data_IF_363020555825
#
_entry.id   IF_363020555825
#
_cell.length_a   1.000
_cell.length_b   1.000
_cell.length_c   1.000
_cell.angle_alpha   90.00
_cell.angle_beta   90.00
_cell.angle_gamma   90.00
#
_symmetry.space_group_name_H-M   'P 1'
#
loop_
_entity.id
_entity.type
_entity.pdbx_description
1 polymer ?
#
# COMPACT_ATOMS: atom_id res chain seq x y z
N UNK A 1 27.81 -13.81 -8.47
CA UNK A 1 27.13 -15.22 -8.73
C UNK A 1 27.04 -16.62 -8.45
N UNK A 2 26.00 -17.26 -9.17
CA UNK A 2 25.67 -18.47 -8.39
C UNK A 2 26.58 -19.39 -8.54
N UNK A 3 26.92 -19.97 -7.54
CA UNK A 3 27.48 -21.67 -7.61
C UNK A 3 27.26 -22.54 -7.75
N UNK A 4 25.87 -22.85 -7.31
CA UNK A 4 25.17 -24.12 -7.39
C UNK A 4 24.06 -23.57 -8.63
N UNK A 5 23.28 -25.05 -9.15
CA UNK A 5 21.89 -24.67 -9.87
C UNK A 5 20.98 -24.25 -9.10
N UNK A 6 20.67 -24.88 -7.65
CA UNK A 6 19.90 -24.34 -6.97
C UNK A 6 19.94 -22.75 -6.38
N UNK A 7 20.92 -22.35 -6.56
CA UNK A 7 20.82 -20.78 -6.50
C UNK A 7 20.55 -19.97 -7.05
N UNK A 8 21.23 -20.20 -8.83
CA UNK A 8 20.35 -20.03 -10.19
C UNK A 8 18.91 -19.95 -9.88
N UNK A 9 18.34 -20.81 -9.70
CA UNK A 9 16.54 -20.74 -9.86
C UNK A 9 16.42 -20.59 -8.78
N UNK A 10 16.86 -19.85 -7.64
CA UNK A 10 16.51 -18.85 -6.50
C UNK A 10 16.78 -17.38 -7.17
N UNK A 11 17.58 -17.17 -7.69
CA UNK A 11 17.87 -15.58 -7.73
C UNK A 11 16.90 -15.38 -9.30
N UNK A 12 16.84 -16.09 -9.77
CA UNK A 12 15.71 -16.14 -11.24
C UNK A 12 13.96 -15.95 -10.94
N UNK A 13 13.53 -16.63 -9.61
CA UNK A 13 12.54 -16.71 -8.52
C UNK A 13 12.60 -15.30 -7.77
N UNK A 14 13.52 -15.04 -7.22
CA UNK A 14 13.47 -13.90 -6.47
C UNK A 14 13.21 -12.48 -7.27
N UNK A 15 14.30 -12.30 -8.46
CA UNK A 15 14.01 -11.52 -9.38
C UNK A 15 12.16 -11.18 -9.74
N UNK A 16 11.92 -12.54 -10.20
CA UNK A 16 10.18 -12.33 -10.49
C UNK A 16 9.15 -11.98 -9.64
N UNK A 17 9.77 -12.28 -8.15
CA UNK A 17 9.15 -12.15 -6.91
C UNK A 17 9.14 -10.56 -6.79
N UNK A 18 10.35 -9.95 -6.63
CA UNK A 18 10.80 -9.02 -6.55
C UNK A 18 10.11 -7.75 -7.29
N UNK A 19 9.88 -8.18 -8.62
CA UNK A 19 9.11 -6.89 -9.54
C UNK A 19 7.83 -7.16 -9.25
N UNK A 20 6.89 -8.25 -9.13
CA UNK A 20 5.86 -8.21 -8.51
C UNK A 20 5.25 -7.58 -7.01
N UNK A 21 6.19 -7.40 -6.08
CA UNK A 21 6.46 -6.69 -4.82
C UNK A 21 6.31 -5.44 -4.96
N UNK A 22 7.35 -5.12 -5.58
CA UNK A 22 7.46 -3.45 -6.46
C UNK A 22 6.55 -3.04 -6.39
N UNK A 23 5.73 -3.80 -7.73
CA UNK A 23 4.75 -2.91 -8.33
C UNK A 23 3.80 -2.60 -7.16
N UNK A 24 3.05 -4.07 -6.45
CA UNK A 24 1.89 -3.64 -5.55
C UNK A 24 2.14 -3.23 -4.74
N UNK A 25 3.81 -2.74 -3.96
CA UNK A 25 3.93 -1.76 -2.86
C UNK A 25 3.90 0.01 -3.36
N UNK A 26 4.42 0.07 -4.83
CA UNK A 26 4.26 1.37 -5.82
C UNK A 26 3.03 1.29 -5.67
N UNK A 27 1.81 0.72 -6.30
CA UNK A 27 0.16 1.32 -6.75
C UNK A 27 -0.52 1.34 -4.85
N UNK A 28 0.01 1.09 -3.83
CA UNK A 28 -0.13 1.27 -2.06
C UNK A 28 -0.23 2.51 -2.19
N UNK A 29 1.67 2.76 -2.65
CA UNK A 29 1.96 4.39 -1.79
C UNK A 29 1.73 5.64 -2.75
N UNK A 30 0.74 4.78 -4.15
CA UNK A 30 0.63 6.08 -4.92
C UNK A 30 -0.73 6.67 -4.30
N UNK A 31 -1.54 5.24 -4.28
CA UNK A 31 -3.30 5.66 -3.37
C UNK A 31 -3.09 6.38 -2.11
N UNK A 32 -2.06 5.97 -1.35
CA UNK A 32 -1.95 7.29 0.03
C UNK A 32 -1.07 8.39 -0.26
N UNK A 33 -0.58 9.05 -1.52
CA UNK A 33 -0.01 9.69 -1.64
C UNK A 33 -0.93 10.23 -2.35
N UNK A 34 -2.25 9.76 -3.29
CA UNK A 34 -3.05 10.37 -3.70
C UNK A 34 -4.49 11.19 -2.83
N UNK A 35 -4.71 10.24 -1.58
CA UNK A 35 -5.53 10.33 -0.85
C UNK A 35 -5.09 11.59 0.52
N UNK A 36 -3.77 12.19 0.30
CA UNK A 36 -3.11 13.39 1.11
C UNK A 36 -2.69 14.54 0.22
N UNK A 37 -3.07 14.50 -0.95
CA UNK A 37 -2.64 15.40 -2.16
C UNK A 37 -4.36 16.03 -2.13
N UNK A 38 -4.88 14.57 -1.91
CA UNK A 38 -6.86 15.25 -2.16
C UNK A 38 -6.81 16.67 -0.62
N UNK A 39 -6.49 15.78 0.73
CA UNK A 39 -6.42 16.56 2.07
C UNK A 39 -5.95 17.72 1.89
N UNK A 40 -4.57 17.75 1.54
CA UNK A 40 -3.28 19.25 1.05
C UNK A 40 -3.86 20.12 0.03
N UNK A 41 -4.68 19.79 -0.47
CA UNK A 41 -5.57 21.22 -1.43
C UNK A 41 -7.26 21.13 -1.21
N UNK A 42 -7.37 20.80 -0.06
CA UNK A 42 -8.74 20.91 0.64
C UNK A 42 -9.94 20.53 -0.04
N UNK A 43 -9.87 19.44 -0.85
CA UNK A 43 -10.79 18.65 -1.65
C UNK A 43 -12.45 18.02 -0.91
N UNK A 44 -13.23 18.51 -1.77
CA UNK A 44 -14.71 17.62 -0.71
C UNK A 44 -14.46 16.80 -0.14
N UNK A 45 -15.20 16.43 0.98
CA UNK A 45 -14.83 15.02 1.97
C UNK A 45 -15.41 14.00 1.23
N UNK A 46 -16.32 13.63 0.23
CA UNK A 46 -16.89 12.92 -0.25
C UNK A 46 -15.56 12.17 -1.48
N UNK A 47 -15.21 13.01 -1.88
CA UNK A 47 -13.79 12.73 -3.13
C UNK A 47 -12.52 12.12 -2.18
N UNK A 48 -12.26 12.97 -0.95
CA UNK A 48 -11.25 12.28 -0.25
C UNK A 48 -11.40 10.85 0.38
N UNK A 49 -12.94 10.50 1.37
CA UNK A 49 -13.50 9.33 1.30
C UNK A 49 -13.54 8.07 0.56
N UNK A 50 -13.99 8.27 -0.69
CA UNK A 50 -13.68 7.32 -2.19
C UNK A 50 -12.17 7.36 -2.34
N UNK A 51 -11.45 8.01 -2.20
CA UNK A 51 -9.66 7.86 -2.54
C UNK A 51 -9.48 6.90 -0.76
N UNK A 52 -9.96 6.61 0.57
CA UNK A 52 -9.77 6.71 1.65
C UNK A 52 -10.26 4.81 1.58
N UNK A 53 -11.37 4.84 1.11
CA UNK A 53 -12.22 3.35 0.93
C UNK A 53 -11.26 2.47 -0.01
N UNK A 54 -10.88 3.09 -1.34
CA UNK A 54 -9.26 2.76 -2.16
C UNK A 54 -8.21 2.17 -2.15
N UNK A 55 -7.77 3.39 -0.77
CA UNK A 55 -6.81 3.03 0.08
C UNK A 55 -6.39 1.76 0.92
N UNK A 56 -7.81 1.96 1.51
CA UNK A 56 -8.12 0.38 2.77
C UNK A 56 -8.34 -0.50 1.96
N UNK A 57 -9.43 -0.46 0.89
CA UNK A 57 -9.49 -1.92 0.32
C UNK A 57 -8.34 -2.79 -0.49
N UNK A 58 -7.47 -2.14 -1.28
CA UNK A 58 -5.71 -2.37 -1.98
C UNK A 58 -4.89 -2.73 -0.41
N UNK A 59 -5.02 -2.21 0.68
CA UNK A 59 -3.98 -2.63 1.94
C UNK A 59 -4.41 -3.54 2.89
N UNK A 60 -5.63 -4.43 2.45
CA UNK A 60 -6.46 -5.14 3.13
C UNK A 60 -6.19 -6.23 2.72
N UNK A 61 -6.42 -6.01 1.13
CA UNK A 61 -5.85 -7.46 0.55
C UNK A 61 -4.46 -7.46 0.12
N UNK A 62 -3.55 -6.22 0.58
CA UNK A 62 -1.93 -6.61 0.39
C UNK A 62 -1.59 -7.29 1.71
N UNK A 63 -2.38 -7.27 2.96
CA UNK A 63 -1.55 -7.97 4.06
C UNK A 63 -2.34 -9.35 3.92
N UNK A 64 -3.46 -9.70 3.49
CA UNK A 64 -3.62 -11.03 2.88
C UNK A 64 -3.05 -11.34 2.12
N UNK A 65 -2.82 -11.02 1.23
CA UNK A 65 -1.85 -11.38 0.15
C UNK A 65 -0.26 -11.55 0.74
N UNK A 66 0.18 -11.74 2.25
CA UNK A 66 1.53 -11.36 2.32
C UNK A 66 2.80 -10.30 1.76
N UNK A 67 2.12 -9.49 0.79
CA UNK A 67 2.84 -8.70 0.22
C UNK A 67 3.55 -7.52 1.08
N UNK A 68 3.03 -7.65 2.56
CA UNK A 68 3.14 -6.69 3.59
C UNK A 68 2.47 -7.25 4.33
N UNK A 69 3.36 -7.36 5.85
CA UNK A 69 2.92 -8.04 7.22
C UNK A 69 1.43 -7.30 7.59
N UNK A 70 0.52 -8.17 8.52
CA UNK A 70 -0.65 -7.88 8.49
C UNK A 70 -0.25 -6.66 9.76
N UNK A 71 0.52 -6.62 11.13
CA UNK A 71 0.58 -5.50 11.70
C UNK A 71 0.83 -4.08 11.08
N UNK A 72 1.96 -4.24 9.73
CA UNK A 72 1.69 -3.30 8.87
C UNK A 72 0.66 -2.63 8.33
N UNK A 73 -0.54 -4.06 7.74
CA UNK A 73 -1.39 -2.85 7.06
C UNK A 73 -2.35 -2.63 8.25
N UNK A 74 -2.36 -3.25 9.56
CA UNK A 74 -3.34 -2.44 10.53
C UNK A 74 -2.83 -1.30 10.42
N UNK A 75 -1.41 -1.16 10.84
CA UNK A 75 -0.96 0.39 11.93
C UNK A 75 -1.23 1.13 10.69
N UNK A 76 -1.63 0.77 9.01
CA UNK A 76 -1.36 2.09 8.42
C UNK A 76 -2.52 2.57 7.74
N UNK A 77 -3.55 1.47 7.89
CA UNK A 77 -4.91 1.85 8.40
C UNK A 77 -5.75 2.52 9.59
N UNK A 78 -5.29 2.46 10.46
CA UNK A 78 -5.21 3.16 11.66
C UNK A 78 -4.78 4.35 11.36
N UNK A 79 -3.72 4.57 10.79
CA UNK A 79 -2.69 6.19 10.49
C UNK A 79 -3.74 6.73 9.43
N UNK A 80 -4.38 6.26 8.25
CA UNK A 80 -5.11 6.87 7.38
C UNK A 80 -6.52 6.83 7.54
N UNK A 81 -7.39 6.39 8.51
CA UNK A 81 -8.31 7.12 9.40
C UNK A 81 -8.80 7.42 10.32
N UNK A 82 -6.68 7.76 11.37
CA UNK A 82 -6.95 8.97 12.00
C UNK A 82 -6.66 10.47 11.11
N UNK A 83 -6.32 10.21 9.65
CA UNK A 83 -5.83 11.45 9.24
C UNK A 83 -7.32 12.11 8.81
N UNK A 84 -8.27 11.00 7.97
CA UNK A 84 -9.70 11.28 7.53
C UNK A 84 -10.48 12.00 8.50
N UNK A 85 -10.47 11.48 10.14
CA UNK A 85 -11.82 11.84 11.09
C UNK A 85 -10.96 13.67 11.47
N UNK A 86 -9.53 13.41 11.52
CA UNK A 86 -9.00 14.75 11.51
C UNK A 86 -9.45 15.80 10.31
N UNK A 87 -9.39 15.60 9.23
CA UNK A 87 -9.75 16.91 8.13
C UNK A 87 -11.44 16.35 8.54
N UNK A 88 -12.63 15.78 8.81
CA UNK A 88 -13.55 15.64 8.74
C UNK A 88 -14.25 16.59 9.89
N UNK A 89 -13.33 16.91 11.10
CA UNK A 89 -13.39 17.00 12.36
C UNK A 89 -13.21 18.67 12.46
N UNK A 90 -12.61 19.09 11.57
CA UNK A 90 -11.52 20.21 11.27
C UNK A 90 -12.43 20.76 10.14
#
# INVERSE_FOLDING_TARGET
MPLHKSAEKRLRQSERRNARNRSRKKELKVLVKNMQKLIDTSADKAVVEVAYRSAVQKLDRLGVKNYIHANKASRKKSQLTRLLNSYVQG
#
